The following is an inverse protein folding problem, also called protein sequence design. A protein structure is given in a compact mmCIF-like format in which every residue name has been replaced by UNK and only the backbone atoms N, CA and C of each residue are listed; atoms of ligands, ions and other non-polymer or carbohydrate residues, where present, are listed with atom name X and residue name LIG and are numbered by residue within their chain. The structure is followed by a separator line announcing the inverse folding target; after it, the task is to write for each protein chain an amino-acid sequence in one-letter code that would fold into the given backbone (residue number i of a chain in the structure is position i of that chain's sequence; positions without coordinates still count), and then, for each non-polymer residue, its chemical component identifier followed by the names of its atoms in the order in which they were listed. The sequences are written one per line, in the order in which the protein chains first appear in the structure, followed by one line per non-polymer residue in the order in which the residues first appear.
data_IF_071815017927
#
_entry.id   IF_071815017927
#
_cell.length_a   1.000
_cell.length_b   1.000
_cell.length_c   1.000
_cell.angle_alpha   90.00
_cell.angle_beta   90.00
_cell.angle_gamma   90.00
#
_symmetry.space_group_name_H-M   'P 1'
#
loop_
_entity.id
_entity.type
_entity.pdbx_description
1 polymer ?
#
# COMPACT_ATOMS: atom_id res chain seq x y z
N UNK A 1 53.64 43.92 74.38
CA UNK A 1 52.78 45.65 73.97
C UNK A 1 52.92 45.68 72.34
N UNK A 2 52.33 45.50 71.57
CA UNK A 2 51.03 45.27 71.14
C UNK A 2 50.58 44.56 70.09
N UNK A 3 49.43 43.74 69.53
CA UNK A 3 49.49 43.21 67.85
C UNK A 3 48.72 44.24 66.93
N UNK A 4 49.33 43.98 65.75
CA UNK A 4 48.47 45.04 64.66
C UNK A 4 47.72 44.03 64.00
N UNK A 5 46.99 43.95 63.61
CA UNK A 5 46.09 42.72 62.86
C UNK A 5 45.27 43.54 61.20
N UNK A 6 46.04 42.33 60.33
CA UNK A 6 44.99 42.26 58.96
C UNK A 6 44.63 40.95 58.55
N UNK A 7 43.53 40.24 58.96
CA UNK A 7 43.12 39.40 58.31
C UNK A 7 42.48 39.97 56.68
N UNK A 8 42.84 39.57 55.39
CA UNK A 8 42.02 39.51 54.35
C UNK A 8 41.39 37.92 53.62
N UNK A 9 40.29 38.12 53.85
CA UNK A 9 39.39 37.24 53.76
C UNK A 9 38.87 37.47 51.99
N UNK A 10 39.55 35.96 50.91
CA UNK A 10 39.30 36.12 49.85
C UNK A 10 38.44 35.28 49.27
N UNK A 11 37.04 35.89 48.81
CA UNK A 11 35.99 35.28 49.04
C UNK A 11 35.98 35.39 47.32
N UNK A 12 35.63 33.61 46.82
CA UNK A 12 36.19 33.50 45.47
C UNK A 12 34.49 33.03 44.93
N UNK A 13 34.16 34.07 44.49
CA UNK A 13 32.92 34.31 43.68
C UNK A 13 32.53 33.09 42.63
N UNK A 14 32.45 31.75 43.05
CA UNK A 14 31.49 30.89 41.98
C UNK A 14 30.51 30.99 42.07
N UNK A 15 29.56 31.78 41.19
CA UNK A 15 28.50 31.98 40.90
C UNK A 15 27.74 32.23 39.11
N UNK A 16 27.97 33.19 38.94
CA UNK A 16 27.54 33.76 37.84
C UNK A 16 27.80 33.29 36.41
N UNK A 17 28.96 32.42 36.33
CA UNK A 17 29.63 31.64 34.99
C UNK A 17 28.44 30.51 34.57
N UNK A 18 28.26 29.66 36.06
CA UNK A 18 27.39 28.60 36.25
C UNK A 18 26.15 28.79 35.43
N UNK A 19 25.76 30.10 36.55
CA UNK A 19 23.96 30.46 35.93
C UNK A 19 24.16 31.05 34.98
N UNK A 20 25.07 30.94 34.29
CA UNK A 20 24.60 31.92 32.54
C UNK A 20 24.68 30.60 31.51
N UNK A 21 25.47 29.57 31.45
CA UNK A 21 25.34 28.35 30.93
C UNK A 21 24.10 27.64 31.11
N UNK A 22 23.85 27.83 32.67
CA UNK A 22 22.26 27.01 33.07
C UNK A 22 21.55 27.78 31.99
N UNK A 23 21.29 29.14 31.98
CA UNK A 23 20.03 29.95 31.33
C UNK A 23 20.45 30.04 29.92
N UNK A 24 21.78 29.48 29.29
CA UNK A 24 21.71 29.65 27.88
C UNK A 24 21.32 28.11 27.36
N UNK A 25 21.67 27.27 27.99
CA UNK A 25 21.14 26.03 27.82
C UNK A 25 19.60 25.72 28.30
N UNK A 26 18.77 26.75 29.01
CA UNK A 26 17.56 26.36 29.06
C UNK A 26 16.94 27.69 27.43
N UNK A 27 17.49 28.40 27.54
CA UNK A 27 17.08 29.35 26.39
C UNK A 27 17.59 28.40 24.79
N UNK A 28 18.79 27.69 24.46
CA UNK A 28 18.94 26.84 23.46
C UNK A 28 17.78 25.03 23.50
N UNK A 29 16.97 25.03 24.65
CA UNK A 29 16.23 23.83 24.59
C UNK A 29 14.74 24.66 24.67
N UNK A 30 14.16 25.77 24.82
CA UNK A 30 13.38 26.61 24.57
C UNK A 30 13.24 26.91 23.68
N UNK A 31 14.29 27.29 22.16
CA UNK A 31 14.09 27.70 21.24
C UNK A 31 14.04 26.37 19.87
N UNK A 32 15.10 25.00 20.56
CA UNK A 32 14.58 23.90 19.94
C UNK A 32 12.80 23.04 19.91
N UNK A 33 12.51 24.52 19.56
CA UNK A 33 11.15 24.16 18.70
C UNK A 33 12.00 22.85 17.60
N UNK A 34 11.25 21.12 17.64
CA UNK A 34 11.17 20.56 16.95
C UNK A 34 10.57 20.35 15.81
N UNK A 35 10.83 21.38 14.77
CA UNK A 35 10.25 21.06 13.51
C UNK A 35 9.81 20.16 13.52
N UNK A 36 8.79 19.13 14.25
CA UNK A 36 8.24 18.21 13.23
C UNK A 36 7.52 18.94 12.12
N UNK A 37 8.12 18.43 11.28
CA UNK A 37 7.49 18.67 9.49
C UNK A 37 6.26 17.67 9.54
N UNK A 38 5.10 18.20 9.84
CA UNK A 38 3.73 17.81 10.06
C UNK A 38 3.47 17.49 8.19
N UNK A 39 3.28 16.44 8.19
CA UNK A 39 3.18 15.94 7.04
C UNK A 39 1.94 16.14 6.48
N UNK A 40 1.80 17.07 5.46
CA UNK A 40 0.48 17.56 4.68
C UNK A 40 -0.32 16.62 3.98
N UNK A 41 0.04 15.25 4.26
CA UNK A 41 -0.65 13.99 3.91
C UNK A 41 -1.29 12.96 5.52
N UNK A 42 -2.28 12.83 5.49
CA UNK A 42 -2.64 11.67 5.88
C UNK A 42 -2.61 10.63 5.05
N UNK A 43 -2.19 9.09 5.28
CA UNK A 43 -2.24 7.96 4.73
C UNK A 43 -2.78 7.03 5.07
N UNK A 44 -3.42 5.91 4.61
CA UNK A 44 -4.07 4.80 5.49
C UNK A 44 -4.73 3.64 4.55
N UNK A 45 -4.38 2.56 4.74
CA UNK A 45 -4.06 1.13 4.39
C UNK A 45 -4.82 0.11 4.75
N UNK A 46 -5.58 -0.52 4.27
CA UNK A 46 -6.06 -1.81 4.62
C UNK A 46 -6.72 -2.81 3.97
N UNK A 47 -6.60 -4.08 4.10
CA UNK A 47 -6.49 -5.56 3.15
C UNK A 47 -7.20 -6.68 3.75
N UNK A 48 -8.56 -6.91 3.18
CA UNK A 48 -9.70 -7.46 3.67
C UNK A 48 -9.81 -9.11 2.59
N UNK A 49 -10.20 -10.25 2.49
CA UNK A 49 -10.32 -11.02 2.12
C UNK A 49 -11.66 -11.36 1.02
N UNK A 50 -11.78 -11.29 0.01
CA UNK A 50 -12.48 -11.38 -0.98
C UNK A 50 -12.52 -13.08 -1.96
N UNK A 51 -12.31 -13.71 -1.65
CA UNK A 51 -12.06 -15.01 -1.87
C UNK A 51 -13.81 -15.51 -1.78
N UNK A 52 -14.16 -15.72 -3.25
CA UNK A 52 -15.14 -16.32 -3.44
C UNK A 52 -15.79 -18.18 -3.51
N UNK A 53 -16.52 -18.44 -3.99
CA UNK A 53 -16.85 -19.97 -3.67
C UNK A 53 -15.98 -20.36 -4.21
N UNK A 54 -15.24 -21.69 -3.96
CA UNK A 54 -14.07 -22.24 -4.31
C UNK A 54 -14.42 -23.26 -4.91
N UNK A 55 -15.87 -23.94 -4.76
CA UNK A 55 -15.89 -25.20 -5.54
C UNK A 55 -17.18 -24.80 -6.43
N UNK A 56 -17.52 -25.19 -7.74
CA UNK A 56 -18.79 -25.58 -8.19
C UNK A 56 -18.96 -23.88 -9.21
N UNK A 57 -18.30 -23.16 -9.13
CA UNK A 57 -18.27 -21.43 -9.85
C UNK A 57 -17.44 -21.68 -11.10
N UNK A 58 -17.79 -21.21 -12.05
CA UNK A 58 -17.04 -21.26 -13.43
C UNK A 58 -16.30 -19.31 -13.26
N UNK A 59 -14.91 -19.70 -13.21
CA UNK A 59 -13.64 -18.79 -13.15
C UNK A 59 -14.11 -17.78 -14.09
N UNK A 60 -13.77 -16.39 -13.69
CA UNK A 60 -14.13 -15.52 -14.49
C UNK A 60 -12.28 -15.06 -15.48
N UNK A 61 -12.64 -14.45 -16.94
CA UNK A 61 -11.90 -14.03 -17.45
C UNK A 61 -11.83 -15.26 -19.23
N UNK A 62 -11.19 -16.80 -18.92
CA UNK A 62 -11.24 -16.72 -20.05
C UNK A 62 -12.45 -17.30 -21.37
N UNK A 63 -13.42 -17.10 -20.49
CA UNK A 63 -15.08 -17.48 -21.21
C UNK A 63 -14.94 -18.64 -21.25
N UNK A 64 -14.04 -19.46 -20.94
CA UNK A 64 -14.90 -21.28 -21.33
C UNK A 64 -15.97 -22.12 -19.27
N UNK A 65 -16.31 -22.46 -20.26
CA UNK A 65 -17.78 -23.45 -19.39
C UNK A 65 -17.15 -24.30 -18.43
N UNK A 66 -15.72 -24.63 -19.02
CA UNK A 66 -15.29 -25.82 -18.06
C UNK A 66 -14.87 -25.76 -17.40
N UNK A 67 -14.19 -24.41 -16.65
CA UNK A 67 -13.15 -23.62 -16.09
C UNK A 67 -14.04 -23.57 -14.90
N UNK A 68 -14.32 -24.37 -14.37
CA UNK A 68 -15.24 -24.55 -12.74
C UNK A 68 -13.89 -24.48 -11.85
N UNK A 69 -13.84 -23.75 -10.62
CA UNK A 69 -13.46 -23.87 -9.58
C UNK A 69 -13.47 -24.81 -8.82
N UNK A 70 -12.40 -25.46 -8.13
CA UNK A 70 -12.63 -26.97 -7.66
C UNK A 70 -10.88 -26.79 -6.33
N UNK A 71 -10.58 -25.51 -5.93
CA UNK A 71 -9.89 -25.01 -4.69
C UNK A 71 -9.77 -23.79 -4.30
N UNK A 72 -8.71 -23.55 -3.74
CA UNK A 72 -7.67 -22.56 -3.65
C UNK A 72 -6.23 -22.91 -3.64
N UNK A 73 -5.37 -22.17 -4.63
CA UNK A 73 -4.28 -22.14 -4.63
C UNK A 73 -3.72 -21.29 -3.26
N UNK A 74 -4.04 -19.99 -3.45
CA UNK A 74 -4.14 -18.72 -2.75
C UNK A 74 -4.89 -17.85 -2.53
N UNK A 75 -5.23 -17.08 -1.48
CA UNK A 75 -6.71 -16.33 -1.68
C UNK A 75 -6.78 -14.75 -1.97
N UNK A 76 -7.42 -14.25 -2.42
CA UNK A 76 -7.95 -13.43 -3.03
C UNK A 76 -8.01 -12.09 -1.95
N UNK A 77 -7.57 -10.69 -2.27
CA UNK A 77 -7.63 -9.46 -1.45
C UNK A 77 -8.24 -8.22 -2.03
N UNK A 78 -9.12 -7.42 -1.35
CA UNK A 78 -9.26 -5.92 -1.59
C UNK A 78 -8.10 -5.67 -0.81
N UNK A 79 -7.63 -4.68 -1.59
CA UNK A 79 -6.28 -3.95 -1.21
C UNK A 79 -6.98 -2.13 -1.31
N UNK A 80 -7.37 -1.89 -0.06
CA UNK A 80 -7.41 -0.20 -0.17
C UNK A 80 -6.19 0.64 0.30
N UNK A 81 -6.03 1.64 -0.13
CA UNK A 81 -5.25 2.82 -0.43
C UNK A 81 -5.65 4.30 -0.29
N UNK A 82 -5.89 5.27 0.84
CA UNK A 82 -6.15 6.44 1.36
C UNK A 82 -5.35 7.39 1.81
N UNK A 83 -5.65 8.41 0.80
CA UNK A 83 -4.94 9.87 1.04
C UNK A 83 -5.51 10.80 1.34
N UNK A 84 -5.60 11.60 2.10
CA UNK A 84 -6.04 12.26 2.72
C UNK A 84 -4.82 13.88 2.68
N UNK A 85 -5.47 14.79 1.88
CA UNK A 85 -5.12 16.20 2.05
C UNK A 85 -5.31 17.00 3.25
N UNK A 86 -4.35 18.26 3.12
CA UNK A 86 -4.70 19.26 3.99
C UNK A 86 -5.93 19.65 4.32
N UNK A 87 -6.60 19.91 3.35
CA UNK A 87 -8.10 20.27 3.27
C UNK A 87 -9.36 19.39 3.59
N UNK A 88 -8.54 18.42 3.91
CA UNK A 88 -9.77 16.95 3.91
C UNK A 88 -10.07 16.11 3.28
N UNK A 89 -9.84 16.96 1.87
CA UNK A 89 -10.35 15.86 0.93
C UNK A 89 -9.18 14.45 1.11
N UNK A 90 -9.81 13.31 0.77
CA UNK A 90 -9.89 12.51 0.27
C UNK A 90 -9.74 11.99 -0.88
N UNK A 91 -8.80 10.93 -1.48
CA UNK A 91 -9.40 9.71 -2.23
C UNK A 91 -8.74 8.37 -1.88
N UNK A 92 -9.32 7.52 -2.49
CA UNK A 92 -9.95 6.29 -1.90
C UNK A 92 -9.20 5.01 -3.72
N UNK A 93 -8.36 4.72 -3.86
CA UNK A 93 -7.99 3.79 -4.51
C UNK A 93 -8.07 2.29 -4.05
N UNK A 94 -9.04 1.33 -4.31
CA UNK A 94 -8.75 0.41 -3.97
C UNK A 94 -8.64 -0.96 -5.60
N UNK A 95 -7.70 -2.00 -5.39
CA UNK A 95 -7.05 -3.08 -6.20
C UNK A 95 -7.57 -4.45 -5.72
N UNK A 96 -8.17 -4.88 -6.33
CA UNK A 96 -8.76 -6.53 -6.24
C UNK A 96 -8.03 -7.33 -7.00
N UNK A 97 -8.02 -8.52 -6.14
CA UNK A 97 -7.05 -9.82 -6.95
C UNK A 97 -8.64 -10.52 -7.16
N UNK A 98 -9.05 -10.10 -8.61
CA UNK A 98 -10.56 -10.25 -9.51
C UNK A 98 -9.82 -9.80 -10.96
N UNK A 99 -11.05 -10.55 -11.77
CA UNK A 99 -10.64 -10.37 -13.27
C UNK A 99 -10.82 -9.04 -13.31
N UNK A 100 -11.98 -8.17 -13.07
CA UNK A 100 -11.97 -6.93 -13.27
C UNK A 100 -13.15 -6.05 -11.97
N UNK A 101 -13.29 -4.69 -11.77
CA UNK A 101 -14.40 -4.07 -11.27
C UNK A 101 -15.71 -4.30 -11.59
N UNK A 102 -16.89 -3.89 -11.10
CA UNK A 102 -17.99 -4.18 -11.81
C UNK A 102 -18.71 -3.07 -11.34
N UNK A 103 -19.64 -2.81 -12.04
CA UNK A 103 -20.35 -1.66 -12.01
C UNK A 103 -21.98 -1.76 -10.80
N UNK A 104 -21.92 -2.69 -10.80
CA UNK A 104 -22.89 -3.33 -9.55
C UNK A 104 -22.34 -3.06 -8.39
N UNK A 105 -20.86 -3.63 -8.39
CA UNK A 105 -19.67 -3.70 -7.20
C UNK A 105 -20.11 -2.06 -6.70
N UNK A 106 -19.34 -1.22 -8.21
CA UNK A 106 -19.15 0.04 -7.32
C UNK A 106 -20.38 1.05 -6.53
N UNK A 107 -21.75 1.17 -7.66
CA UNK A 107 -22.80 0.85 -7.18
C UNK A 107 -23.01 0.73 -5.52
N UNK A 108 -22.74 -0.38 -5.22
CA UNK A 108 -23.60 -0.77 -4.39
C UNK A 108 -22.57 -0.91 -3.07
N UNK A 109 -21.20 -0.79 -2.99
CA UNK A 109 -19.69 -0.29 -2.47
C UNK A 109 -20.31 1.21 -2.21
N UNK A 110 -20.17 2.20 -3.04
CA UNK A 110 -20.63 3.26 -2.66
C UNK A 110 -22.02 4.03 -1.89
N UNK A 111 -23.18 3.19 -2.58
CA UNK A 111 -24.10 2.68 -1.27
C UNK A 111 -23.96 2.99 -0.13
N UNK A 112 -22.97 1.80 0.14
CA UNK A 112 -22.66 1.20 1.44
C UNK A 112 -21.93 2.43 2.53
N UNK A 113 -20.90 2.97 1.86
CA UNK A 113 -19.92 4.20 2.17
C UNK A 113 -20.49 5.23 2.27
N UNK A 114 -21.68 5.69 1.36
CA UNK A 114 -22.55 6.69 1.87
C UNK A 114 -23.05 6.66 3.01
N UNK A 115 -23.72 5.10 3.25
CA UNK A 115 -24.47 4.96 4.75
C UNK A 115 -23.44 4.99 5.95
N UNK A 116 -22.57 5.00 6.08
CA UNK A 116 -21.37 4.55 6.68
C UNK A 116 -20.91 6.23 7.28
N UNK A 117 -20.31 6.97 5.85
CA UNK A 117 -19.79 8.36 6.15
C UNK A 117 -20.43 9.35 5.62
N UNK A 118 -22.03 9.09 5.31
CA UNK A 118 -21.88 10.59 4.40
C UNK A 118 -21.47 11.10 2.94
N UNK A 119 -21.13 11.84 2.47
CA UNK A 119 -20.67 12.20 1.12
C UNK A 119 -18.86 12.48 1.30
N UNK A 120 -18.38 12.01 2.46
CA UNK A 120 -17.10 11.61 2.17
C UNK A 120 -16.51 10.67 0.87
N UNK A 121 -16.89 9.80 1.03
CA UNK A 121 -16.47 8.93 -0.35
C UNK A 121 -17.78 8.72 -0.80
N UNK A 122 -17.03 9.31 -2.64
CA UNK A 122 -18.66 9.00 -3.46
C UNK A 122 -17.72 9.19 -4.78
N UNK A 123 -18.53 9.09 -5.92
CA UNK A 123 -17.86 8.66 -7.36
C UNK A 123 -16.91 10.05 -7.81
N UNK A 124 -16.86 10.85 -7.10
CA UNK A 124 -15.63 11.15 -7.54
C UNK A 124 -14.29 10.87 -6.74
N UNK A 125 -13.80 10.31 -5.84
CA UNK A 125 -12.71 10.39 -5.09
C UNK A 125 -12.77 8.63 -4.66
N UNK A 126 -13.40 7.31 -5.31
CA UNK A 126 -13.24 5.75 -4.96
C UNK A 126 -12.93 5.02 -6.25
N UNK A 127 -11.82 5.03 -6.83
CA UNK A 127 -11.71 4.20 -7.92
C UNK A 127 -11.54 2.72 -7.33
N UNK A 128 -11.68 1.70 -7.98
CA UNK A 128 -12.19 -0.14 -7.72
C UNK A 128 -11.46 -0.46 -9.25
N UNK A 129 -10.16 -1.20 -8.83
CA UNK A 129 -9.50 -1.46 -10.18
C UNK A 129 -9.54 -3.35 -9.53
N UNK A 130 -9.65 -4.15 -11.00
CA UNK A 130 -9.07 -5.27 -10.46
C UNK A 130 -7.90 -5.42 -11.39
N UNK A 131 -6.77 -6.60 -10.59
CA UNK A 131 -6.21 -6.70 -11.10
C UNK A 131 -5.50 -7.68 -12.52
N UNK A 132 -6.91 -8.23 -13.16
CA UNK A 132 -7.39 -9.33 -14.16
C UNK A 132 -6.10 -10.23 -14.37
N UNK A 133 -6.25 -10.53 -12.74
CA UNK A 133 -6.72 -12.50 -12.49
C UNK A 133 -7.69 -13.23 -13.34
N UNK A 134 -7.26 -13.92 -14.64
CA UNK A 134 -8.29 -15.15 -14.73
C UNK A 134 -8.39 -15.98 -13.94
N UNK A 135 -8.49 -16.29 -12.55
CA UNK A 135 -8.25 -17.10 -11.61
C UNK A 135 -8.79 -17.31 -10.53
N UNK A 136 -9.96 -15.81 -10.39
CA UNK A 136 -10.95 -15.87 -10.04
C UNK A 136 -12.47 -16.36 -10.13
N UNK A 137 -13.39 -16.64 -8.92
CA UNK A 137 -14.37 -17.00 -9.67
C UNK A 137 -15.36 -15.97 -10.11
N UNK A 138 -16.19 -16.58 -10.91
CA UNK A 138 -17.71 -15.49 -11.75
C UNK A 138 -18.96 -15.42 -11.25
N UNK A 139 -19.50 -14.47 -12.01
CA UNK A 139 -20.97 -14.58 -11.52
C UNK A 139 -21.28 -13.25 -10.68
N UNK A 140 -19.81 -12.01 -10.79
CA UNK A 140 -20.51 -10.82 -9.77
C UNK A 140 -20.64 -9.68 -10.79
N UNK A 141 -20.84 -9.74 -11.88
CA UNK A 141 -21.46 -8.59 -13.37
C UNK A 141 -22.49 -8.82 -13.12
N UNK A 142 -23.15 -7.66 -13.77
CA UNK A 142 -25.05 -7.59 -13.99
C UNK A 142 -25.32 -7.91 -15.69
N UNK A 143 -24.20 -7.78 -16.40
CA UNK A 143 -24.20 -8.11 -17.65
C UNK A 143 -24.70 -9.15 -17.99
N UNK A 144 -25.54 -9.78 -18.93
CA UNK A 144 -25.41 -11.53 -19.50
C UNK A 144 -24.22 -11.57 -19.88
N UNK A 145 -23.77 -10.82 -21.09
CA UNK A 145 -22.42 -10.84 -21.92
C UNK A 145 -21.61 -11.56 -21.11
N UNK A 146 -21.32 -11.02 -19.44
CA UNK A 146 -20.11 -10.95 -19.13
C UNK A 146 -20.44 -12.63 -17.55
N UNK A 147 -21.92 -13.16 -17.64
CA UNK A 147 -22.24 -14.27 -16.71
C UNK A 147 -22.64 -15.44 -17.31
N UNK A 148 -22.65 -15.31 -18.67
CA UNK A 148 -23.42 -16.59 -19.31
C UNK A 148 -22.22 -17.90 -19.02
N UNK A 149 -21.23 -17.78 -18.94
CA UNK A 149 -20.21 -19.22 -18.48
C UNK A 149 -20.42 -18.98 -16.91
N UNK A 150 -20.41 -18.13 -16.16
CA UNK A 150 -20.85 -18.09 -14.44
C UNK A 150 -22.36 -19.61 -14.70
N UNK A 151 -23.24 -19.21 -15.63
CA UNK A 151 -24.66 -19.74 -15.58
C UNK A 151 -25.93 -18.55 -14.84
N UNK A 152 -25.62 -17.52 -14.59
CA UNK A 152 -26.20 -16.05 -14.28
C UNK A 152 -25.12 -15.63 -12.93
N UNK A 153 -25.82 -15.11 -12.44
CA UNK A 153 -25.46 -14.30 -10.83
C UNK A 153 -25.55 -15.29 -10.20
N UNK A 154 -24.01 -14.82 -9.70
CA UNK A 154 -23.26 -15.82 -7.92
C UNK A 154 -23.26 -15.04 -7.13
N UNK A 155 -24.74 -14.77 -6.55
CA UNK A 155 -24.72 -14.06 -5.36
C UNK A 155 -23.46 -14.07 -4.08
N UNK A 156 -22.71 -15.13 -3.91
CA UNK A 156 -22.06 -15.62 -2.80
C UNK A 156 -20.85 -14.82 -3.44
N UNK A 157 -20.71 -14.76 -4.85
CA UNK A 157 -19.37 -13.98 -5.48
C UNK A 157 -19.37 -12.61 -5.70
N UNK A 158 -20.73 -11.90 -5.52
CA UNK A 158 -20.75 -10.37 -5.56
C UNK A 158 -20.50 -10.14 -4.08
N UNK A 159 -21.22 -10.58 -3.12
CA UNK A 159 -21.23 -10.31 -1.58
C UNK A 159 -20.08 -10.07 -1.09
N UNK A 160 -19.52 -11.08 -1.33
CA UNK A 160 -17.48 -11.21 -0.54
C UNK A 160 -16.93 -10.06 -0.85
N UNK A 161 -17.23 -10.27 -2.47
CA UNK A 161 -16.87 -8.89 -3.37
C UNK A 161 -16.82 -7.49 -2.66
N UNK A 162 -18.53 -6.98 -2.31
CA UNK A 162 -18.81 -5.67 -1.69
C UNK A 162 -18.35 -5.75 -0.34
N UNK A 163 -18.21 -6.81 0.58
CA UNK A 163 -18.31 -6.71 1.65
C UNK A 163 -16.52 -6.53 2.08
N UNK A 164 -15.35 -7.25 1.16
CA UNK A 164 -14.25 -6.64 1.05
C UNK A 164 -14.03 -5.77 0.89
N UNK A 165 -14.12 -5.16 0.13
CA UNK A 165 -14.00 -4.16 -0.38
C UNK A 165 -14.62 -3.16 0.63
N UNK A 166 -15.93 -2.82 1.38
CA UNK A 166 -15.93 -1.97 2.14
C UNK A 166 -15.07 -2.31 3.24
N UNK A 167 -14.89 -3.28 3.65
CA UNK A 167 -14.18 -3.54 4.76
C UNK A 167 -12.99 -2.97 4.82
N UNK A 168 -12.00 -3.84 3.52
CA UNK A 168 -10.83 -2.88 3.37
C UNK A 168 -10.95 -1.42 3.49
N UNK A 169 -11.65 -0.77 2.91
CA UNK A 169 -11.80 0.97 3.12
C UNK A 169 -11.92 1.05 4.61
N UNK A 170 -12.90 0.26 5.55
CA UNK A 170 -12.90 0.99 6.68
C UNK A 170 -11.58 0.81 7.56
N UNK A 171 -10.73 -0.27 7.31
CA UNK A 171 -9.45 -0.22 7.92
C UNK A 171 -8.89 0.50 7.62
N UNK A 172 -8.39 0.77 6.48
CA UNK A 172 -7.57 1.93 5.59
C UNK A 172 -8.13 3.05 6.18
N UNK A 173 -9.12 3.41 6.67
CA UNK A 173 -10.04 4.93 7.45
C UNK A 173 -9.70 4.93 8.65
N UNK A 174 -9.53 3.76 9.44
CA UNK A 174 -9.30 3.72 10.62
C UNK A 174 -7.56 4.06 10.88
N UNK A 175 -7.29 3.33 9.80
CA UNK A 175 -5.67 3.07 9.83
C UNK A 175 -4.69 5.04 8.99
N UNK A 176 -5.52 5.93 9.50
CA UNK A 176 -5.21 7.01 8.74
C UNK A 176 -4.38 7.51 9.95
N UNK A 177 -2.72 7.75 9.22
CA UNK A 177 -1.97 8.62 9.90
C UNK A 177 -1.49 9.53 9.39
N UNK A 178 -0.07 10.66 10.17
CA UNK A 178 0.64 11.47 9.07
C UNK A 178 1.64 10.65 8.66
N UNK A 179 1.72 10.82 6.79
CA UNK A 179 2.75 10.43 6.04
C UNK A 179 2.74 10.80 4.83
N UNK A 180 4.02 10.60 4.23
CA UNK A 180 4.45 10.46 2.96
C UNK A 180 4.54 9.72 1.49
N UNK A 181 4.30 9.95 1.16
CA UNK A 181 3.82 9.42 -0.33
C UNK A 181 5.29 9.55 -1.54
N UNK A 182 5.80 8.86 -1.96
CA UNK A 182 7.03 8.69 -3.14
C UNK A 182 6.48 8.24 -4.03
N UNK A 183 7.40 8.61 -5.18
CA UNK A 183 6.74 7.85 -6.69
C UNK A 183 8.21 7.54 -6.73
N UNK A 184 8.29 6.15 -7.60
CA UNK A 184 9.58 6.19 -8.29
C UNK A 184 9.18 5.19 -9.37
N UNK A 185 10.27 4.84 -11.04
CA UNK A 185 9.51 4.95 -12.21
C UNK A 185 11.06 3.55 -12.15
N UNK A 186 10.99 2.23 -13.20
CA UNK A 186 11.79 1.92 -13.55
C UNK A 186 11.55 0.96 -14.55
N UNK A 187 12.43 0.31 -15.51
CA UNK A 187 12.02 -1.25 -16.81
C UNK A 187 11.90 -2.19 -15.82
N UNK A 188 10.97 -2.76 -15.92
CA UNK A 188 11.15 -3.96 -15.49
C UNK A 188 10.85 -5.06 -17.18
N UNK A 189 11.93 -5.65 -17.40
CA UNK A 189 11.96 -6.26 -18.63
C UNK A 189 11.71 -7.33 -18.97
N UNK A 190 11.60 -8.33 -19.71
CA UNK A 190 11.29 -10.30 -19.89
C UNK A 190 9.96 -10.38 -19.03
N UNK A 191 8.94 -9.68 -18.26
CA UNK A 191 7.41 -9.69 -17.37
C UNK A 191 6.72 -9.74 -18.42
N UNK A 192 6.79 -9.92 -19.62
CA UNK A 192 5.30 -9.75 -20.92
C UNK A 192 5.88 -9.42 -22.02
N UNK A 193 5.25 -10.04 -22.96
CA UNK A 193 5.31 -9.74 -24.84
C UNK A 193 3.91 -9.09 -25.34
N UNK A 194 4.48 -9.12 -26.29
CA UNK A 194 2.69 -8.13 -27.00
C UNK A 194 2.06 -9.49 -27.68
N UNK A 195 0.71 -9.70 -27.40
CA UNK A 195 0.21 -10.83 -28.10
C UNK A 195 -0.93 -10.12 -29.34
N UNK A 196 -0.36 -9.52 -29.95
CA UNK A 196 -0.80 -8.96 -31.56
C UNK A 196 0.24 -8.16 -31.80
N UNK A 197 1.22 -8.54 -32.18
CA UNK A 197 2.44 -7.37 -32.65
C UNK A 197 2.16 -7.04 -33.91
N UNK A 198 1.25 -7.60 -34.75
CA UNK A 198 0.67 -7.13 -36.06
C UNK A 198 0.02 -5.88 -36.23
N UNK A 199 -1.17 -5.54 -34.98
CA UNK A 199 -2.08 -4.53 -34.98
C UNK A 199 -1.21 -3.52 -34.22
N UNK A 200 0.00 -3.67 -33.11
CA UNK A 200 0.71 -2.73 -32.93
C UNK A 200 1.27 -2.07 -34.72
N UNK A 201 1.84 -2.55 -35.15
CA UNK A 201 2.94 -2.29 -36.60
C UNK A 201 1.67 -1.21 -37.26
N UNK A 202 0.34 -1.49 -37.13
CA UNK A 202 -0.75 -1.05 -38.26
C UNK A 202 -0.33 1.20 -37.78
N UNK A 203 -0.34 1.41 -36.20
CA UNK A 203 -0.39 1.92 -35.40
C UNK A 203 0.92 3.38 -36.20
N UNK A 204 1.09 4.57 -37.23
CA UNK A 204 1.63 5.28 -37.41
C UNK A 204 3.04 5.21 -37.22
N UNK A 205 3.95 5.12 -38.32
CA UNK A 205 5.64 4.79 -37.94
C UNK A 205 5.69 6.22 -37.58
N UNK A 206 5.37 7.04 -36.86
CA UNK A 206 6.17 8.26 -36.32
C UNK A 206 5.72 8.12 -35.28
N UNK A 207 4.41 7.82 -34.89
CA UNK A 207 4.24 7.19 -32.81
C UNK A 207 5.03 6.40 -32.57
N UNK A 208 5.00 4.71 -33.53
CA UNK A 208 5.78 3.57 -32.97
C UNK A 208 7.75 4.56 -32.94
N UNK A 209 7.73 5.53 -33.52
CA UNK A 209 9.34 5.78 -33.17
C UNK A 209 9.88 6.54 -32.37
N UNK A 210 8.42 6.75 -31.24
CA UNK A 210 8.54 7.68 -30.07
C UNK A 210 8.60 6.43 -28.92
N UNK A 211 8.42 5.10 -29.03
CA UNK A 211 9.06 4.17 -28.25
C UNK A 211 10.09 3.18 -28.49
N UNK A 212 10.79 2.69 -27.41
CA UNK A 212 12.40 1.86 -27.78
C UNK A 212 11.65 0.05 -28.27
N UNK A 213 10.11 -0.04 -27.24
CA UNK A 213 9.76 -1.50 -27.35
C UNK A 213 8.08 -1.05 -27.80
N UNK A 214 7.48 -2.27 -28.10
CA UNK A 214 6.49 -2.77 -28.63
C UNK A 214 5.11 -3.44 -27.04
N UNK A 215 6.04 -3.14 -26.21
CA UNK A 215 5.22 -2.92 -24.58
C UNK A 215 5.75 -1.73 -23.98
N UNK A 216 4.51 -1.54 -22.88
CA UNK A 216 5.46 -1.11 -22.05
C UNK A 216 5.83 -1.77 -21.11
N UNK A 217 7.27 -1.02 -20.67
CA UNK A 217 8.36 -1.51 -19.83
C UNK A 217 8.87 -0.73 -18.88
N UNK A 218 7.79 0.03 -18.40
CA UNK A 218 8.02 1.30 -17.32
C UNK A 218 6.90 0.67 -16.18
N UNK A 219 7.61 0.63 -14.91
CA UNK A 219 6.83 0.22 -13.54
C UNK A 219 6.66 1.33 -13.10
N UNK A 220 5.38 1.66 -12.57
CA UNK A 220 5.62 3.00 -11.47
C UNK A 220 5.25 2.57 -10.25
N UNK A 221 5.69 2.93 -9.12
CA UNK A 221 5.28 2.23 -8.20
C UNK A 221 5.09 3.24 -6.97
N UNK A 222 4.38 3.60 -5.87
CA UNK A 222 3.92 4.58 -5.24
C UNK A 222 3.87 3.73 -3.77
N UNK A 223 5.19 4.78 -3.02
CA UNK A 223 5.55 4.09 -1.59
C UNK A 223 4.66 5.04 -0.48
N UNK A 224 4.13 4.40 0.39
CA UNK A 224 3.15 5.02 1.05
C UNK A 224 4.50 4.68 2.90
N UNK A 225 4.62 6.00 3.53
CA UNK A 225 5.40 6.22 4.56
C UNK A 225 4.19 6.45 5.41
N UNK A 226 4.40 6.16 6.83
CA UNK A 226 3.94 6.71 7.88
C UNK A 226 5.11 7.18 8.76
N UNK A 227 4.98 8.34 9.71
CA UNK A 227 5.93 9.37 9.91
C UNK A 227 6.37 8.82 11.09
N UNK A 228 6.29 7.43 11.88
CA UNK A 228 6.32 7.26 12.93
C UNK A 228 6.96 5.91 12.80
N UNK A 229 6.03 4.90 12.24
CA UNK A 229 6.14 3.15 12.04
C UNK A 229 6.86 3.09 10.78
N UNK A 230 7.33 4.21 9.85
CA UNK A 230 7.93 4.49 8.45
C UNK A 230 7.16 3.65 7.83
N UNK A 231 7.85 2.92 6.49
CA UNK A 231 7.52 2.49 5.29
C UNK A 231 6.07 1.67 5.70
N UNK A 232 5.02 1.79 4.94
CA UNK A 232 3.71 1.10 5.61
C UNK A 232 2.83 0.72 4.30
N UNK A 233 2.89 0.90 2.79
CA UNK A 233 2.46 0.49 1.66
C UNK A 233 3.14 0.49 1.02
N UNK A 234 2.79 -0.14 -0.60
CA UNK A 234 2.84 0.17 -1.46
C UNK A 234 2.06 -0.31 -2.62
N UNK A 235 2.01 0.57 -4.28
CA UNK A 235 1.16 0.20 -5.17
C UNK A 235 1.67 0.48 -6.43
N UNK A 236 1.71 -0.52 -7.39
CA UNK A 236 2.47 -1.11 -8.61
C UNK A 236 1.46 -1.19 -9.83
N UNK A 237 2.04 0.28 -10.27
CA UNK A 237 1.05 -0.08 -12.16
C UNK A 237 2.49 -0.67 -13.09
N UNK A 238 2.21 -1.66 -13.43
CA UNK A 238 2.69 -2.46 -14.46
C UNK A 238 2.09 -3.14 -15.71
N UNK A 239 2.38 -3.25 -17.16
CA UNK A 239 1.19 -3.64 -17.80
C UNK A 239 2.03 -5.28 -18.36
N UNK A 240 0.81 -6.34 -17.55
CA UNK A 240 0.77 -7.17 -18.18
C UNK A 240 -0.60 -7.86 -17.54
N UNK A 241 -1.09 -9.27 -17.82
CA UNK A 241 -2.24 -9.92 -17.59
C UNK A 241 -2.07 -11.03 -17.23
N UNK A 242 -3.55 -10.77 -15.86
CA UNK A 242 -3.32 -11.62 -14.85
C UNK A 242 -3.58 -13.58 -15.46
N UNK A 243 -2.67 -13.69 -16.32
CA UNK A 243 -2.77 -14.94 -17.24
C UNK A 243 -1.83 -16.17 -17.43
N UNK A 244 -1.16 -16.03 -16.15
CA UNK A 244 0.00 -16.76 -15.46
C UNK A 244 -0.97 -18.57 -15.48
N UNK A 245 -1.58 -18.50 -14.83
CA UNK A 245 -2.48 -19.95 -14.72
C UNK A 245 -3.70 -19.81 -15.71
N UNK A 246 -3.30 -20.80 -16.56
CA UNK A 246 -3.89 -21.11 -17.70
C UNK A 246 -5.14 -21.04 -17.89
N UNK A 247 -5.93 -21.71 -18.94
CA UNK A 247 -7.55 -22.11 -18.70
C UNK A 247 -8.25 -23.03 -18.28
N UNK A 248 -7.16 -24.07 -17.86
CA UNK A 248 -7.10 -25.33 -17.88
C UNK A 248 -7.06 -25.49 -15.69
N UNK A 249 -6.43 -24.69 -15.45
CA UNK A 249 -6.54 -24.02 -13.84
C UNK A 249 -8.06 -24.09 -12.83
N UNK A 250 -8.06 -25.01 -12.15
CA UNK A 250 -9.29 -24.92 -11.44
C UNK A 250 -8.79 -24.46 -10.08
N UNK A 251 -8.08 -23.55 -9.71
CA UNK A 251 -7.71 -22.98 -8.31
C UNK A 251 -8.06 -21.77 -8.26
N UNK A 252 -8.69 -21.29 -6.89
CA UNK A 252 -8.04 -19.78 -6.98
C UNK A 252 -7.38 -19.15 -6.83
N UNK A 253 -6.52 -18.43 -7.37
CA UNK A 253 -5.63 -17.66 -7.78
C UNK A 253 -5.51 -15.93 -7.68
N UNK A 254 -4.86 -15.64 -7.48
CA UNK A 254 -4.68 -14.33 -7.54
C UNK A 254 -3.63 -13.56 -9.14
N UNK A 255 -3.41 -14.88 -9.41
CA UNK A 255 -2.45 -14.78 -10.33
C UNK A 255 -0.74 -14.76 -10.72
N UNK A 256 -0.06 -13.78 -11.54
CA UNK A 256 1.25 -13.26 -11.47
C UNK A 256 0.89 -12.04 -10.07
N UNK A 257 0.65 -11.25 -10.65
CA UNK A 257 0.23 -9.84 -9.80
C UNK A 257 -0.48 -9.88 -8.46
N UNK A 258 -1.59 -10.84 -7.79
CA UNK A 258 -1.29 -11.21 -6.68
C UNK A 258 -0.78 -11.88 -6.16
N UNK A 259 0.09 -13.15 -6.83
CA UNK A 259 1.80 -13.90 -6.18
C UNK A 259 2.69 -12.26 -5.95
N UNK A 260 3.06 -11.76 -7.15
CA UNK A 260 3.67 -10.41 -6.25
C UNK A 260 3.40 -9.72 -5.03
N UNK A 261 2.15 -9.45 -5.05
CA UNK A 261 1.75 -8.58 -3.96
C UNK A 261 1.71 -8.92 -2.51
N UNK A 262 1.64 -10.77 -2.35
CA UNK A 262 1.47 -11.90 -1.74
C UNK A 262 3.12 -12.00 -1.46
N UNK A 263 3.95 -11.90 -2.10
CA UNK A 263 5.63 -11.92 -2.19
C UNK A 263 5.97 -10.66 -0.99
N UNK A 264 5.52 -9.56 -1.53
CA UNK A 264 5.63 -8.31 -1.17
C UNK A 264 5.22 -8.12 0.43
N UNK A 265 4.06 -8.41 1.06
CA UNK A 265 3.75 -8.91 1.86
C UNK A 265 4.21 -9.81 3.34
N UNK A 266 4.47 -11.22 2.43
CA UNK A 266 4.67 -12.29 2.89
C UNK A 266 6.19 -12.01 3.24
N UNK A 267 7.57 -11.24 2.61
CA UNK A 267 8.77 -10.67 2.62
C UNK A 267 8.77 -10.03 4.05
N UNK A 268 7.77 -8.60 4.20
CA UNK A 268 7.84 -7.75 5.58
C UNK A 268 6.95 -8.27 6.82
N UNK A 269 6.12 -9.47 6.64
CA UNK A 269 5.35 -9.73 7.57
C UNK A 269 6.71 -10.62 7.96
N UNK A 270 7.60 -11.14 7.71
CA UNK A 270 9.17 -11.90 8.05
C UNK A 270 10.53 -11.25 8.60
N UNK A 271 10.35 -9.99 7.91
CA UNK A 271 11.11 -8.82 8.05
C UNK A 271 11.54 -7.93 9.23
N UNK A 272 10.20 -7.38 9.61
CA UNK A 272 9.41 -6.83 9.78
C UNK A 272 9.92 -4.91 9.51
N UNK A 273 8.95 -4.17 9.82
CA UNK A 273 9.28 -2.67 9.67
C UNK A 273 10.34 -2.28 10.43
N UNK A 274 11.18 -1.51 9.69
CA UNK A 274 12.80 -1.31 10.11
C UNK A 274 12.06 0.17 10.83
N UNK A 275 12.21 0.13 11.84
CA UNK A 275 11.94 1.53 12.72
C UNK A 275 13.26 2.72 12.11
N UNK A 276 12.61 3.68 12.10
CA UNK A 276 13.38 4.66 11.84
C UNK A 276 14.09 5.07 13.03
N UNK A 277 16.01 5.10 12.74
CA UNK A 277 16.50 4.91 14.29
C UNK A 277 16.70 6.55 14.30
N UNK A 278 15.45 7.06 15.14
CA UNK A 278 15.07 8.03 16.03
C UNK A 278 16.47 8.14 17.22
N UNK A 279 17.27 8.76 17.35
CA UNK A 279 18.73 8.69 18.15
C UNK A 279 18.78 8.03 19.40
N UNK A 280 18.87 6.82 19.35
CA UNK A 280 18.67 6.20 20.53
C UNK A 280 19.63 6.16 21.50
N UNK A 281 19.33 7.56 22.46
CA UNK A 281 20.00 7.26 23.98
C UNK A 281 19.50 6.52 24.74
N UNK A 282 20.46 5.38 24.93
CA UNK A 282 20.50 4.27 25.52
C UNK A 282 20.21 4.65 26.70
N UNK A 283 18.91 4.66 27.29
CA UNK A 283 18.34 4.04 29.09
C UNK A 283 16.76 4.15 28.83
N UNK A 284 15.96 2.89 28.46
CA UNK A 284 15.20 2.43 29.14
C UNK A 284 15.15 1.14 28.86
N UNK A 285 15.22 0.10 29.79
CA UNK A 285 14.72 -1.43 29.39
C UNK A 285 13.51 -1.53 30.78
N UNK A 286 12.39 -1.58 30.55
CA UNK A 286 11.33 -2.04 31.18
C UNK A 286 10.34 -1.70 30.90
N UNK A 287 8.86 -2.76 30.90
CA UNK A 287 7.62 -2.33 30.98
C UNK A 287 7.25 -1.65 30.31
N UNK A 288 6.21 -1.95 29.26
CA UNK A 288 4.72 -2.41 29.35
C UNK A 288 3.86 -3.51 28.40
N UNK A 289 3.39 -3.82 29.21
CA UNK A 289 2.64 -5.15 29.01
C UNK A 289 1.63 -4.92 27.93
N UNK A 290 0.67 -5.50 27.41
CA UNK A 290 -0.17 -5.90 26.02
C UNK A 290 -1.46 -4.79 26.27
N UNK A 291 -1.82 -3.62 25.12
CA UNK A 291 -2.88 -3.58 24.71
C UNK A 291 -2.62 -2.66 23.28
N UNK A 292 -3.19 -3.80 22.29
CA UNK A 292 -3.86 -2.87 21.01
C UNK A 292 -3.62 -3.86 20.33
N UNK A 293 -4.81 -4.54 19.82
CA UNK A 293 -4.92 -5.57 18.95
C UNK A 293 -5.05 -4.96 17.54
N UNK A 294 -4.09 -4.52 16.47
CA UNK A 294 -4.51 -3.45 15.31
C UNK A 294 -3.98 -4.79 14.49
N UNK A 295 -5.04 -4.77 13.35
CA UNK A 295 -4.30 -5.90 12.21
C UNK A 295 -2.96 -5.32 11.25
N UNK A 296 -1.84 -5.80 11.60
CA UNK A 296 -0.79 -5.68 10.70
C UNK A 296 -1.00 -6.53 9.09
N UNK A 297 -0.96 -5.63 8.29
CA UNK A 297 -1.07 -6.64 6.90
C UNK A 297 -0.92 -5.50 5.88
N UNK A 298 0.49 -4.18 6.16
CA UNK A 298 0.90 -3.78 4.60
C UNK A 298 2.23 -3.31 4.71
N UNK A 299 2.87 -3.20 3.67
CA UNK A 299 4.82 -2.95 4.17
C UNK A 299 4.97 -2.87 2.74
N UNK A 300 6.61 -2.48 2.95
CA UNK A 300 7.62 -1.92 1.91
C UNK A 300 9.11 -2.20 2.35
N UNK A 301 10.02 -2.15 0.60
CA UNK A 301 10.29 -1.93 -0.53
C UNK A 301 11.37 -2.32 -1.20
N UNK A 302 11.49 -1.67 -1.96
CA UNK A 302 12.84 -2.26 -3.18
C UNK A 302 14.10 -1.30 -3.10
N UNK A 303 15.23 -1.98 -2.92
CA UNK A 303 16.64 -1.27 -2.50
C UNK A 303 16.89 0.26 -3.32
N UNK A 304 17.95 0.74 -2.63
CA UNK A 304 18.40 2.15 -2.87
C UNK A 304 19.30 2.16 -4.44
N UNK A 305 19.50 2.60 -5.23
CA UNK A 305 20.05 2.61 -6.52
C UNK A 305 21.68 2.11 -6.62
N UNK A 306 22.17 1.84 -5.17
CA UNK A 306 23.60 1.88 -5.45
C UNK A 306 24.19 0.13 -5.42
N UNK A 307 22.95 -0.49 -4.82
CA UNK A 307 23.30 -2.06 -4.86
C UNK A 307 23.34 -2.80 -6.17
N UNK A 308 22.78 -2.08 -7.24
CA UNK A 308 22.80 -3.24 -8.33
C UNK A 308 24.88 -2.94 -9.08
N UNK A 309 25.49 -2.70 -8.12
CA UNK A 309 27.06 -2.74 -8.85
C UNK A 309 28.01 -3.70 -8.40
N UNK A 310 26.93 -4.76 -7.42
CA UNK A 310 27.82 -5.76 -6.56
C UNK A 310 27.81 -6.93 -7.22
N UNK A 311 26.75 -7.31 -7.76
CA UNK A 311 26.17 -8.64 -8.37
C UNK A 311 27.05 -8.99 -10.10
N UNK A 312 27.93 -7.78 -10.32
CA UNK A 312 28.77 -8.48 -11.79
C UNK A 312 30.21 -8.75 -11.16
N UNK A 313 30.28 -9.43 -10.23
CA UNK A 313 32.00 -9.69 -9.82
C UNK A 313 32.18 -11.31 -9.05
N UNK A 314 31.36 -12.40 -9.70
CA UNK A 314 32.31 -13.44 -9.97
C UNK A 314 31.48 -14.25 -10.92
#
# INVERSE_FOLDING_TARGET
MEASSFLRYQVRGFGSFRIWQCLLLLLVLQNCSLVLSDSPYLVGMGSYDITGPAADVNMMGYANTEQVASGIHFRLKSRAFIVAGPNGRRVVFVNLDACMASQLVNIKVLERLKARYGDLYNENNVAISGIHTHAGPGGYLQYVVYIVTSLGFVRQSFDVIVDGIEKSIVEAHNNLHPGKIYVNKGDLLDAGVNRSPSAYLNNPAEERSKYKYNVDKEMTLVKFVDDESGPVGSFNWFATHGTSMSRTNSLISGDNKGAAARFMEDWAEKNGLPKQTGVASSDDLGFLHMTSVLPRRVSTIIPEPDEISMLHAT
#
